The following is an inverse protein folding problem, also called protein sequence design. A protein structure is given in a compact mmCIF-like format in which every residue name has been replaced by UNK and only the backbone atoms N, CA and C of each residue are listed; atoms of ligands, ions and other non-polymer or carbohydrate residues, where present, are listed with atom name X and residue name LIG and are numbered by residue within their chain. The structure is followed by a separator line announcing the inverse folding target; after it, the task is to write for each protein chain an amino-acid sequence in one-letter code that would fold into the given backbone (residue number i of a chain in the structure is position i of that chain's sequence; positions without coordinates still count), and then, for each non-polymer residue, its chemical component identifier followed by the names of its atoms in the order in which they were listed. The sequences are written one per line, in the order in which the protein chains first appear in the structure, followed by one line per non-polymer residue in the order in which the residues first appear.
data_IF_519563079934
#
_entry.id   IF_519563079934
#
_cell.length_a   1.000
_cell.length_b   1.000
_cell.length_c   1.000
_cell.angle_alpha   90.00
_cell.angle_beta   90.00
_cell.angle_gamma   90.00
#
_symmetry.space_group_name_H-M   'P 1'
#
loop_
_entity.id
_entity.type
_entity.pdbx_description
1 polymer ?
#
# COMPACT_ATOMS: atom_id res chain seq x y z
N UNK A 1 -14.79 11.64 -17.12
CA UNK A 1 -14.47 12.68 -16.12
C UNK A 1 -13.36 11.87 -15.24
N UNK A 2 -14.20 10.83 -14.47
CA UNK A 2 -13.74 10.16 -13.15
C UNK A 2 -12.31 9.10 -13.59
N UNK A 3 -12.33 8.60 -14.53
CA UNK A 3 -11.75 7.71 -14.61
C UNK A 3 -10.39 8.08 -15.00
N UNK A 4 -10.28 9.61 -15.80
CA UNK A 4 -8.56 10.29 -15.75
C UNK A 4 -8.02 10.89 -14.19
N UNK A 5 -9.57 11.17 -13.25
CA UNK A 5 -8.76 11.50 -12.00
C UNK A 5 -8.39 10.42 -11.27
N UNK A 6 -9.05 9.42 -11.78
CA UNK A 6 -8.48 7.92 -11.14
C UNK A 6 -6.90 7.56 -11.37
N UNK A 7 -6.99 7.61 -12.36
CA UNK A 7 -5.25 7.11 -12.76
C UNK A 7 -4.60 7.98 -12.73
N UNK A 8 -5.05 9.34 -12.80
CA UNK A 8 -3.56 10.38 -12.07
C UNK A 8 -3.58 10.41 -10.69
N UNK A 9 -4.36 10.00 -9.68
CA UNK A 9 -4.43 9.92 -8.49
C UNK A 9 -4.01 8.56 -8.14
N UNK A 10 -3.92 7.73 -8.72
CA UNK A 10 -3.58 6.23 -8.57
C UNK A 10 -2.21 6.42 -9.35
N UNK A 11 -1.95 6.94 -9.84
CA UNK A 11 -0.21 7.64 -10.78
C UNK A 11 0.82 8.52 -9.15
N UNK A 12 -0.51 9.49 -9.12
CA UNK A 12 0.36 10.40 -7.62
C UNK A 12 0.64 9.15 -6.41
N UNK A 13 -0.21 8.21 -5.92
CA UNK A 13 0.05 7.18 -4.69
C UNK A 13 1.35 6.16 -5.58
N UNK A 14 0.98 5.83 -6.56
CA UNK A 14 2.14 5.18 -6.87
C UNK A 14 3.53 5.54 -6.87
N UNK A 15 3.88 6.83 -7.42
CA UNK A 15 4.79 7.93 -7.34
C UNK A 15 5.05 8.06 -5.70
N UNK A 16 4.59 7.83 -5.11
CA UNK A 16 4.61 8.36 -3.39
C UNK A 16 4.94 7.65 -2.92
N UNK A 17 3.98 6.35 -2.84
CA UNK A 17 4.53 4.84 -2.58
C UNK A 17 6.02 4.29 -2.87
N UNK A 18 6.36 4.58 -4.46
CA UNK A 18 7.53 4.61 -4.63
C UNK A 18 8.85 5.53 -4.44
N UNK A 19 8.51 6.36 -3.90
CA UNK A 19 9.62 7.36 -3.91
C UNK A 19 9.67 7.42 -2.04
N UNK A 20 8.34 7.82 -1.19
CA UNK A 20 8.55 7.44 0.36
C UNK A 20 9.20 5.84 0.68
N UNK A 21 9.15 4.91 -0.23
CA UNK A 21 8.93 3.50 0.09
C UNK A 21 7.43 3.39 0.86
N UNK A 22 8.19 1.85 2.29
CA UNK A 22 6.93 1.48 2.71
C UNK A 22 5.21 2.44 3.23
N UNK A 23 6.04 3.57 3.40
CA UNK A 23 5.40 4.55 4.13
C UNK A 23 4.54 5.41 3.03
N UNK A 24 4.04 5.23 1.91
CA UNK A 24 3.41 6.23 0.90
C UNK A 24 1.47 5.60 1.06
N UNK A 25 1.91 4.19 1.36
CA UNK A 25 0.75 3.83 1.56
C UNK A 25 -0.37 4.24 2.62
N UNK A 26 0.45 4.78 3.39
CA UNK A 26 -0.63 5.45 4.55
C UNK A 26 -1.36 6.73 3.72
N UNK A 27 -1.23 7.10 2.94
CA UNK A 27 -1.97 8.43 1.83
C UNK A 27 -2.93 7.94 0.73
N UNK A 28 -2.93 6.63 0.54
CA UNK A 28 -3.33 5.83 -0.57
C UNK A 28 -5.12 6.11 -0.21
N UNK A 29 -5.40 5.39 1.18
CA UNK A 29 -7.21 5.33 2.17
C UNK A 29 -7.62 7.28 2.25
N UNK A 30 -6.87 8.04 2.12
CA UNK A 30 -7.15 9.32 2.62
C UNK A 30 -7.42 10.19 1.23
N UNK A 31 -6.76 9.81 0.31
CA UNK A 31 -6.15 10.70 -0.90
C UNK A 31 -7.80 9.86 -1.91
N UNK A 32 -8.06 8.26 -2.01
CA UNK A 32 -9.12 7.75 -2.04
C UNK A 32 -10.85 8.12 -1.83
N UNK A 33 -10.84 8.28 -0.18
CA UNK A 33 -12.00 8.55 0.11
C UNK A 33 -12.23 10.30 0.06
N UNK A 34 -11.18 11.68 0.14
CA UNK A 34 -11.45 12.97 0.02
C UNK A 34 -11.25 13.24 -0.93
N UNK A 35 -10.45 12.74 -1.82
CA UNK A 35 -9.77 13.62 -3.52
C UNK A 35 -10.91 13.04 -4.48
N UNK A 36 -11.31 11.18 -4.50
CA UNK A 36 -12.45 10.78 -5.38
C UNK A 36 -14.18 10.71 -4.67
N UNK A 37 -14.45 11.18 -3.62
CA UNK A 37 -15.10 10.88 -3.20
C UNK A 37 -16.40 9.36 -2.54
N UNK A 38 -14.94 8.13 -2.78
CA UNK A 38 -15.69 7.12 -2.70
C UNK A 38 -16.01 6.73 -1.09
N UNK A 39 -16.87 6.20 -0.93
CA UNK A 39 -16.70 5.48 0.24
C UNK A 39 -15.71 4.86 1.18
N UNK A 40 -15.57 4.88 2.42
CA UNK A 40 -14.47 4.19 3.21
C UNK A 40 -14.43 2.55 2.84
N UNK A 41 -15.39 2.17 2.70
CA UNK A 41 -15.40 0.78 2.17
C UNK A 41 -14.84 -0.30 1.14
N UNK A 42 -14.93 0.79 0.01
CA UNK A 42 -14.72 0.99 -1.41
C UNK A 42 -13.06 1.39 -1.13
N UNK A 43 -12.73 2.66 -0.87
CA UNK A 43 -11.87 3.18 -0.87
C UNK A 43 -10.25 2.10 -0.04
N UNK A 44 -10.76 1.56 0.86
CA UNK A 44 -10.31 0.27 1.56
C UNK A 44 -10.07 -0.97 0.34
N UNK A 45 -10.72 -1.24 0.12
CA UNK A 45 -10.62 -1.98 -0.83
C UNK A 45 -9.63 -2.14 -2.12
N UNK A 46 -10.01 -0.84 -2.96
CA UNK A 46 -9.51 -0.28 -3.67
C UNK A 46 -7.79 -0.12 -3.07
N UNK A 47 -7.43 0.36 -2.08
CA UNK A 47 -6.10 0.93 -1.71
C UNK A 47 -5.24 -0.70 -1.14
N UNK A 48 -6.14 -1.38 -0.86
CA UNK A 48 -5.33 -2.84 -1.10
C UNK A 48 -4.75 -3.02 -2.04
N UNK A 49 -5.78 -3.56 -3.13
CA UNK A 49 -4.75 -3.59 -4.38
C UNK A 49 -4.15 -2.89 -4.84
N UNK A 50 -4.01 -1.85 -5.08
CA UNK A 50 -2.71 -0.41 -5.37
C UNK A 50 -2.13 -1.10 -4.90
N UNK A 51 -1.79 -1.10 -3.51
CA UNK A 51 -0.83 -0.81 -2.81
C UNK A 51 0.09 -2.18 -2.78
N UNK A 52 -1.17 -3.55 -3.20
CA UNK A 52 -0.81 -4.44 -3.04
C UNK A 52 0.18 -4.90 -4.62
N UNK A 53 -0.40 -4.16 -5.67
CA UNK A 53 0.07 -4.67 -6.85
C UNK A 53 1.43 -3.83 -7.08
N UNK A 54 1.52 -2.63 -6.40
CA UNK A 54 2.92 -1.44 -6.58
C UNK A 54 3.71 -2.33 -5.64
N UNK A 55 3.37 -2.42 -4.39
CA UNK A 55 4.38 -3.35 -3.08
C UNK A 55 5.38 -4.34 -4.00
N UNK A 56 4.42 -5.59 -4.68
CA UNK A 56 4.44 -6.55 -5.44
C UNK A 56 5.93 -6.22 -6.58
N UNK A 57 5.23 -5.33 -7.40
CA UNK A 57 6.12 -4.67 -8.60
C UNK A 57 7.53 -4.08 -7.98
N UNK A 58 7.60 -3.38 -7.07
CA UNK A 58 8.31 -2.96 -6.12
C UNK A 58 9.61 -3.73 -5.31
N UNK A 59 8.97 -4.60 -5.22
CA UNK A 59 9.68 -5.59 -4.51
C UNK A 59 10.58 -6.79 -5.73
N UNK A 60 9.85 -7.02 -6.36
CA UNK A 60 10.69 -7.69 -7.89
C UNK A 60 11.65 -7.03 -8.72
N UNK A 61 11.34 -5.33 -8.99
CA UNK A 61 12.24 -4.58 -9.26
C UNK A 61 13.62 -4.24 -8.36
N UNK A 62 13.31 -4.40 -7.02
CA UNK A 62 14.18 -4.08 -5.86
C UNK A 62 15.37 -5.79 -5.73
N UNK A 63 14.66 -6.44 -6.21
CA UNK A 63 14.91 -7.77 -6.41
C UNK A 63 16.07 -8.03 -7.36
N UNK A 64 15.74 -7.76 -8.88
CA UNK A 64 16.52 -7.85 -9.85
C UNK A 64 17.47 -6.70 -9.79
N UNK A 65 17.68 -5.37 -9.01
CA UNK A 65 18.76 -5.41 -8.91
C UNK A 65 19.88 -5.09 -7.85
N UNK A 66 19.58 -6.36 -7.09
CA UNK A 66 20.73 -7.37 -6.32
C UNK A 66 20.15 -6.19 -4.91
N UNK A 67 19.49 -5.62 -4.77
CA UNK A 67 19.86 -4.61 -3.42
C UNK A 67 18.62 -5.23 -2.24
N UNK A 68 18.45 -6.66 -2.33
CA UNK A 68 17.30 -6.72 -1.80
C UNK A 68 17.49 -8.40 -0.79
N UNK A 69 17.56 -7.89 0.54
CA UNK A 69 18.11 -8.93 1.39
C UNK A 69 16.23 -9.41 2.10
N UNK A 70 16.30 -10.75 1.09
CA UNK A 70 14.84 -11.62 1.16
C UNK A 70 14.63 -12.11 2.67
N UNK A 71 15.40 -12.56 3.37
CA UNK A 71 15.52 -13.03 4.64
C UNK A 71 14.97 -12.29 5.61
N UNK A 72 15.60 -11.08 5.32
CA UNK A 72 15.17 -9.95 6.38
C UNK A 72 14.12 -9.05 6.20
N UNK A 73 13.46 -9.08 4.66
CA UNK A 73 12.58 -8.52 4.56
C UNK A 73 11.17 -9.60 4.83
N UNK A 74 11.31 -11.15 4.65
CA UNK A 74 10.47 -11.91 5.11
C UNK A 74 10.69 -11.77 6.72
N UNK A 75 11.30 -11.43 7.29
CA UNK A 75 11.34 -11.62 8.97
C UNK A 75 10.46 -10.13 9.08
N UNK A 76 10.52 -9.06 8.79
CA UNK A 76 10.34 -8.05 8.81
C UNK A 76 8.65 -8.13 8.33
N UNK A 77 8.07 -8.16 7.10
CA UNK A 77 6.89 -8.80 7.26
C UNK A 77 6.10 -9.51 8.11
N UNK A 78 6.75 -10.80 8.86
CA UNK A 78 6.03 -11.87 8.90
C UNK A 78 5.56 -11.05 10.47
N UNK A 79 6.80 -10.30 10.95
CA UNK A 79 6.27 -9.48 12.33
C UNK A 79 5.65 -8.56 12.26
N UNK A 80 5.50 -7.64 10.93
CA UNK A 80 4.68 -6.62 10.91
C UNK A 80 3.26 -7.15 11.09
N UNK A 81 2.80 -8.12 9.89
CA UNK A 81 1.43 -8.93 9.75
C UNK A 81 0.80 -9.66 11.21
N UNK A 82 1.82 -10.26 12.00
CA UNK A 82 1.53 -10.87 13.20
C UNK A 82 0.92 -9.88 14.43
N UNK A 83 1.93 -8.47 14.17
CA UNK A 83 1.55 -7.27 15.28
C UNK A 83 0.46 -6.69 14.38
N UNK A 84 0.48 -6.72 13.26
CA UNK A 84 -1.12 -5.78 12.87
C UNK A 84 -2.28 -6.98 13.20
N UNK A 85 -2.01 -8.39 13.27
CA UNK A 85 -3.31 -9.62 13.27
C UNK A 85 -3.38 -9.22 14.30
N UNK A 86 -3.16 -9.40 15.08
CA UNK A 86 -2.82 -9.19 17.30
C UNK A 86 -3.29 -8.29 17.57
N UNK A 87 -3.09 -6.50 17.46
CA UNK A 87 -3.52 -5.64 17.13
C UNK A 87 -4.49 -5.16 16.95
N UNK A 88 -5.42 -5.73 15.49
CA UNK A 88 -6.91 -6.00 15.42
C UNK A 88 -7.82 -6.76 16.18
N UNK A 89 -7.01 -7.72 16.82
CA UNK A 89 -7.81 -8.86 17.58
C UNK A 89 -8.28 -8.13 19.61
N UNK A 90 -7.04 -7.46 19.24
CA UNK A 90 -7.16 -6.53 20.93
C UNK A 90 -7.71 -5.19 20.52
N UNK A 91 -8.19 -4.58 19.34
CA UNK A 91 -9.01 -3.30 18.94
C UNK A 91 -10.49 -3.60 19.15
N UNK A 92 -10.75 -5.07 18.65
CA UNK A 92 -11.91 -5.33 18.52
C UNK A 92 -12.53 -5.89 19.81
N UNK A 93 -11.80 -6.05 20.82
CA UNK A 93 -12.47 -6.32 22.29
C UNK A 93 -12.79 -4.65 22.99
#
# INVERSE_FOLDING_TARGET
MTLVLALLAGALIGLSLGALGGGGSILAVPVLVYVLGQSASQATTGSLVVVGVTSLLGAVLAHRAGHVLLARGVTFGAVALGGAALGAHFSSR
#
